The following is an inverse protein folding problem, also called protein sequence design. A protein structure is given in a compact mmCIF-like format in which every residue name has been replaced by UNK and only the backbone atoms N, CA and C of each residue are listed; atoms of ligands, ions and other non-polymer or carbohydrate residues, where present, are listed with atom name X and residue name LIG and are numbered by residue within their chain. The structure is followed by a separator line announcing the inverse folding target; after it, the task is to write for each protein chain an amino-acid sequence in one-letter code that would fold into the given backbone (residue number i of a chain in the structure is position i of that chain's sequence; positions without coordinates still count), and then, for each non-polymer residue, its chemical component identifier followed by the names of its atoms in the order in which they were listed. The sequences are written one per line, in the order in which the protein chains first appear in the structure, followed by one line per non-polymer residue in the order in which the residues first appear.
data_IF_416872401984
#
_entry.id   IF_416872401984
#
_cell.length_a   1.000
_cell.length_b   1.000
_cell.length_c   1.000
_cell.angle_alpha   90.00
_cell.angle_beta   90.00
_cell.angle_gamma   90.00
#
_symmetry.space_group_name_H-M   'P 1'
#
loop_
_entity.id
_entity.type
_entity.pdbx_description
1 polymer ?
#
# COMPACT_ATOMS: atom_id res chain seq x y z
N UNK A 1 30.59 33.16 -31.83
CA UNK A 1 32.00 32.54 -31.96
C UNK A 1 32.66 32.08 -31.17
N UNK A 2 32.75 30.44 -31.74
CA UNK A 2 34.45 29.76 -31.55
C UNK A 2 35.50 30.15 -30.74
N UNK A 3 36.22 29.33 -29.88
CA UNK A 3 36.98 27.91 -30.45
C UNK A 3 37.92 27.92 -28.72
N UNK A 4 37.17 26.62 -28.02
CA UNK A 4 38.30 25.73 -27.61
C UNK A 4 39.82 26.07 -28.21
N UNK A 5 41.25 26.08 -27.08
CA UNK A 5 42.03 25.23 -27.73
C UNK A 5 42.47 24.28 -25.94
N UNK A 6 43.18 23.30 -26.61
CA UNK A 6 43.59 21.86 -26.05
C UNK A 6 44.78 21.76 -25.01
N UNK A 7 44.81 21.25 -24.14
CA UNK A 7 46.55 21.17 -23.71
C UNK A 7 46.30 19.09 -23.14
N UNK A 8 46.62 18.42 -24.12
CA UNK A 8 47.40 17.28 -24.54
C UNK A 8 48.86 16.86 -23.35
N UNK A 9 48.49 15.71 -22.39
CA UNK A 9 49.77 14.97 -22.10
C UNK A 9 49.64 13.82 -22.00
N UNK A 10 50.32 13.10 -23.41
CA UNK A 10 50.85 11.78 -23.61
C UNK A 10 51.94 11.43 -22.94
N UNK A 11 51.75 10.32 -22.38
CA UNK A 11 52.89 9.91 -21.77
C UNK A 11 52.60 8.31 -22.57
N UNK A 12 53.45 7.81 -22.98
CA UNK A 12 53.58 6.27 -23.58
C UNK A 12 54.38 5.86 -22.77
N UNK A 13 54.34 4.74 -22.07
CA UNK A 13 55.42 3.76 -21.69
C UNK A 13 54.40 2.56 -21.36
N UNK A 14 55.11 1.37 -20.95
CA UNK A 14 54.70 -0.14 -22.05
C UNK A 14 53.58 -1.06 -21.32
N UNK A 15 53.02 -1.69 -22.10
CA UNK A 15 52.74 -3.62 -21.96
C UNK A 15 52.28 -3.65 -20.28
N UNK A 16 51.27 -2.98 -19.94
CA UNK A 16 50.60 -4.02 -18.80
C UNK A 16 49.28 -4.53 -19.34
N UNK A 17 48.98 -5.57 -19.99
CA UNK A 17 48.65 -6.39 -20.27
C UNK A 17 48.38 -6.64 -18.50
N UNK A 18 46.45 -6.96 -18.13
CA UNK A 18 46.44 -7.98 -16.65
C UNK A 18 46.18 -6.66 -15.78
N UNK A 19 44.49 -6.60 -14.84
CA UNK A 19 43.93 -5.78 -14.04
C UNK A 19 43.47 -4.42 -14.56
N UNK A 20 42.88 -4.93 -15.51
CA UNK A 20 41.10 -3.95 -15.02
C UNK A 20 40.61 -4.96 -14.08
N UNK A 21 41.18 -4.61 -12.49
CA UNK A 21 40.24 -4.67 -11.71
C UNK A 21 39.28 -4.19 -11.72
N UNK A 22 38.03 -4.48 -11.90
CA UNK A 22 36.96 -4.43 -12.18
C UNK A 22 36.94 -4.21 -10.80
N UNK A 23 36.73 -3.14 -10.24
CA UNK A 23 35.74 -2.95 -8.69
C UNK A 23 34.40 -2.51 -9.30
N UNK A 24 33.93 -3.94 -9.91
CA UNK A 24 32.90 -4.55 -9.27
C UNK A 24 32.72 -4.68 -7.79
N UNK A 25 32.63 -3.45 -7.31
CA UNK A 25 32.19 -4.25 -5.54
C UNK A 25 31.09 -4.58 -5.99
N UNK A 26 30.37 -5.49 -5.41
CA UNK A 26 29.25 -6.04 -5.18
C UNK A 26 28.15 -4.81 -4.45
N UNK A 27 28.27 -3.96 -4.71
CA UNK A 27 27.12 -3.42 -4.64
C UNK A 27 25.72 -3.96 -3.93
N UNK A 28 25.36 -5.45 -4.44
CA UNK A 28 24.54 -6.24 -3.89
C UNK A 28 24.84 -6.94 -2.87
N UNK A 29 25.87 -7.08 -2.25
CA UNK A 29 26.68 -8.24 -1.03
C UNK A 29 26.38 -7.68 0.09
N UNK A 30 26.79 -5.96 -0.05
CA UNK A 30 27.12 -5.36 0.88
C UNK A 30 25.84 -4.56 1.79
N UNK A 31 24.71 -4.43 1.19
CA UNK A 31 23.15 -4.58 1.82
C UNK A 31 22.64 -5.60 1.84
N UNK A 32 21.99 -6.18 3.24
CA UNK A 32 20.86 -6.85 3.48
C UNK A 32 19.85 -7.04 2.50
N UNK A 33 19.55 -7.38 1.72
CA UNK A 33 18.24 -6.66 1.01
C UNK A 33 17.24 -6.59 1.64
N UNK A 34 16.88 -5.02 1.31
CA UNK A 34 16.01 -4.05 1.65
C UNK A 34 14.55 -4.67 1.43
N UNK A 35 13.62 -5.63 2.07
CA UNK A 35 12.63 -6.68 1.87
C UNK A 35 11.26 -5.64 2.69
N UNK A 36 10.48 -5.51 1.77
CA UNK A 36 8.87 -4.84 1.79
C UNK A 36 8.56 -6.03 2.85
N UNK A 37 8.02 -5.45 3.92
CA UNK A 37 7.01 -6.44 4.56
C UNK A 37 6.37 -7.27 4.16
N UNK A 38 6.78 -8.85 4.51
CA UNK A 38 5.58 -9.63 4.03
C UNK A 38 4.06 -9.56 4.42
N UNK A 39 3.25 -10.16 3.75
CA UNK A 39 1.86 -10.17 3.43
C UNK A 39 1.19 -10.80 4.87
N UNK A 40 2.08 -11.52 5.48
CA UNK A 40 1.80 -11.95 6.72
C UNK A 40 1.61 -10.27 8.02
N UNK A 41 2.84 -9.79 7.74
CA UNK A 41 3.10 -8.95 8.59
C UNK A 41 1.82 -7.65 8.09
N UNK A 42 1.72 -6.95 7.10
CA UNK A 42 0.76 -5.95 7.12
C UNK A 42 -0.54 -6.72 6.96
N UNK A 43 -1.29 -7.91 7.11
CA UNK A 43 -2.51 -8.45 8.21
C UNK A 43 -2.32 -8.85 9.17
N UNK A 44 -1.61 -8.49 10.08
CA UNK A 44 -0.69 -8.64 11.20
C UNK A 44 -1.31 -10.43 11.60
N UNK A 45 -1.06 -11.46 10.58
CA UNK A 45 -1.24 -12.27 11.17
C UNK A 45 -0.26 -13.06 11.71
N UNK A 46 -0.83 -14.00 12.84
CA UNK A 46 -0.09 -14.92 13.52
C UNK A 46 0.32 -16.28 13.54
N UNK A 47 1.36 -16.77 13.45
CA UNK A 47 2.05 -18.27 12.75
C UNK A 47 1.93 -18.38 11.52
N UNK A 48 2.18 -19.53 10.93
CA UNK A 48 2.92 -19.20 9.66
C UNK A 48 1.46 -20.15 8.31
N UNK A 49 0.84 -18.79 8.31
CA UNK A 49 -0.89 -19.24 7.44
C UNK A 49 -0.34 -19.82 6.14
N UNK A 50 -0.53 -20.66 5.76
CA UNK A 50 -0.91 -20.95 4.84
C UNK A 50 -1.73 -20.47 3.39
N UNK A 51 -3.19 -20.57 4.08
CA UNK A 51 -4.12 -20.17 3.66
C UNK A 51 -5.41 -19.29 4.40
N UNK A 52 -5.94 -18.10 4.08
CA UNK A 52 -7.14 -17.73 4.86
C UNK A 52 -8.71 -17.42 4.24
N UNK A 53 -9.41 -18.08 4.36
CA UNK A 53 -11.14 -17.87 3.63
C UNK A 53 -11.88 -16.54 4.30
N UNK A 54 -12.05 -15.82 4.04
CA UNK A 54 -13.01 -14.67 4.35
C UNK A 54 -14.15 -14.75 3.50
N UNK A 55 -15.28 -14.95 4.92
CA UNK A 55 -16.85 -14.48 4.13
C UNK A 55 -17.22 -13.64 5.17
N UNK A 56 -17.77 -12.42 4.38
CA UNK A 56 -18.40 -10.75 4.55
C UNK A 56 -19.26 -11.17 4.74
N UNK A 57 -20.78 -10.81 5.26
CA UNK A 57 -22.31 -10.88 5.23
C UNK A 57 -22.34 -9.71 5.64
N UNK A 58 -23.06 -8.22 4.65
CA UNK A 58 -23.50 -7.38 4.63
C UNK A 58 -24.72 -7.11 4.55
N UNK A 59 -25.55 -7.18 5.68
CA UNK A 59 -26.83 -7.39 5.91
C UNK A 59 -27.79 -5.97 4.95
N UNK A 60 -27.31 -5.40 5.01
CA UNK A 60 -28.06 -3.85 4.37
C UNK A 60 -28.28 -4.08 3.02
N UNK A 61 -27.20 -4.25 2.48
CA UNK A 61 -27.26 -5.26 1.02
C UNK A 61 -27.37 -6.12 0.25
N UNK A 62 -28.01 -6.92 1.66
CA UNK A 62 -27.93 -8.12 1.23
C UNK A 62 -26.84 -9.30 0.36
N UNK A 63 -25.50 -8.53 1.05
CA UNK A 63 -24.26 -9.04 -0.50
C UNK A 63 -23.47 -9.91 0.63
N UNK A 64 -23.16 -11.08 -0.14
CA UNK A 64 -22.16 -11.82 0.94
C UNK A 64 -21.18 -12.23 -0.22
N UNK A 65 -20.10 -11.55 0.58
CA UNK A 65 -18.34 -11.43 -0.08
C UNK A 65 -18.03 -12.77 0.36
N UNK A 66 -16.73 -13.60 -0.76
CA UNK A 66 -16.29 -14.57 -0.34
C UNK A 66 -14.62 -14.00 -1.14
N UNK A 67 -13.52 -14.45 -0.26
CA UNK A 67 -12.57 -14.05 -0.52
C UNK A 67 -11.17 -15.55 -0.18
N UNK A 68 -10.70 -16.50 -1.36
CA UNK A 68 -9.27 -17.14 -0.64
C UNK A 68 -8.05 -16.44 -0.66
N UNK A 69 -7.59 -16.31 0.00
CA UNK A 69 -5.78 -15.79 0.15
C UNK A 69 -4.96 -17.02 0.50
N UNK A 70 -4.23 -17.06 -0.89
CA UNK A 70 -3.36 -18.18 -0.30
C UNK A 70 -1.35 -17.81 -0.39
N UNK A 71 -0.78 -18.03 0.78
CA UNK A 71 0.43 -17.36 0.95
C UNK A 71 1.12 -18.70 0.40
N UNK A 72 2.72 -18.35 0.75
CA UNK A 72 4.00 -19.13 0.66
C UNK A 72 4.56 -18.89 1.82
N UNK A 73 5.20 -20.19 2.17
CA UNK A 73 6.25 -20.66 3.50
C UNK A 73 6.45 -19.15 3.90
N UNK A 74 7.12 -18.13 3.47
CA UNK A 74 7.49 -16.64 3.54
C UNK A 74 6.86 -15.83 4.33
N UNK A 75 5.32 -16.31 4.07
CA UNK A 75 4.51 -15.13 4.46
C UNK A 75 4.22 -14.58 3.09
N UNK A 76 4.32 -14.47 2.16
CA UNK A 76 3.99 -13.71 0.65
C UNK A 76 2.54 -14.29 -0.41
N UNK A 77 1.62 -13.40 -0.45
CA UNK A 77 0.84 -14.14 -1.15
C UNK A 77 0.83 -14.63 -2.46
N UNK A 78 0.70 -15.68 -2.98
CA UNK A 78 0.68 -15.97 -4.12
C UNK A 78 -0.17 -15.94 -4.70
N UNK A 79 -1.48 -16.48 -4.38
CA UNK A 79 -3.09 -16.26 -5.62
C UNK A 79 -4.06 -15.47 -4.17
N UNK A 80 -4.90 -14.95 -4.84
CA UNK A 80 -5.87 -14.21 -4.10
C UNK A 80 -7.79 -14.97 -5.45
N UNK A 81 -8.28 -15.94 -4.85
CA UNK A 81 -9.38 -16.37 -5.26
C UNK A 81 -10.69 -15.47 -4.68
N UNK A 82 -11.21 -15.05 -5.83
CA UNK A 82 -12.35 -14.02 -5.62
C UNK A 82 -13.78 -14.43 -6.01
N UNK A 83 -14.51 -15.22 -5.02
CA UNK A 83 -15.82 -16.17 -5.56
C UNK A 83 -17.15 -14.65 -5.73
N UNK A 84 -17.53 -15.43 -7.00
CA UNK A 84 -18.62 -14.34 -7.82
C UNK A 84 -20.00 -15.45 -8.00
N UNK A 85 -21.36 -14.98 -7.04
CA UNK A 85 -22.22 -15.39 -6.89
C UNK A 85 -22.64 -16.02 -8.16
N UNK A 86 -22.69 -15.59 -9.36
CA UNK A 86 -22.79 -15.93 -10.77
C UNK A 86 -21.80 -16.18 -11.64
N UNK A 87 -21.07 -17.08 -10.80
CA UNK A 87 -19.69 -18.24 -11.58
C UNK A 87 -19.55 -19.27 -10.97
N UNK A 88 -19.30 -20.28 -11.45
CA UNK A 88 -18.68 -21.52 -10.92
C UNK A 88 -17.38 -21.65 -10.21
N UNK A 89 -16.58 -20.80 -11.06
CA UNK A 89 -15.20 -20.70 -10.72
C UNK A 89 -15.16 -19.36 -10.21
N UNK A 90 -14.07 -19.29 -9.79
CA UNK A 90 -13.46 -17.97 -8.55
C UNK A 90 -12.81 -17.49 -9.49
N UNK A 91 -12.32 -16.39 -9.66
CA UNK A 91 -11.53 -15.15 -10.11
C UNK A 91 -10.15 -15.73 -9.20
N UNK A 92 -9.05 -15.83 -10.42
CA UNK A 92 -7.73 -16.29 -9.84
C UNK A 92 -6.96 -15.22 -10.03
N UNK A 93 -6.06 -14.64 -9.25
CA UNK A 93 -5.65 -13.73 -9.45
C UNK A 93 -3.74 -13.71 -8.61
N UNK A 94 -2.80 -14.45 -9.56
CA UNK A 94 -1.79 -15.07 -9.21
C UNK A 94 -1.23 -13.73 -9.11
N UNK A 95 0.56 -14.35 -7.95
CA UNK A 95 1.18 -13.27 -8.03
C UNK A 95 2.71 -14.52 -8.23
N UNK A 96 3.83 -13.71 -8.91
CA UNK A 96 4.91 -14.15 -8.80
C UNK A 96 6.20 -13.37 -7.95
N UNK A 97 7.18 -14.06 -7.88
CA UNK A 97 8.28 -13.61 -6.76
C UNK A 97 9.88 -14.19 -7.20
N UNK A 98 10.88 -13.40 -7.24
CA UNK A 98 12.20 -13.43 -7.34
C UNK A 98 12.14 -14.24 -5.98
N UNK A 99 13.68 -15.23 -6.73
CA UNK A 99 14.26 -15.84 -5.45
C UNK A 99 14.81 -14.72 -4.36
N UNK A 100 14.86 -13.48 -4.56
CA UNK A 100 15.21 -12.55 -2.98
C UNK A 100 13.71 -12.54 -2.55
N UNK A 101 12.49 -13.34 -2.90
CA UNK A 101 11.74 -12.95 -2.57
C UNK A 101 10.29 -11.79 -2.60
N UNK A 102 11.08 -10.56 -3.78
CA UNK A 102 10.16 -9.89 -4.40
C UNK A 102 9.46 -9.67 -5.34
N UNK A 103 7.93 -8.89 -4.97
CA UNK A 103 7.02 -9.52 -6.23
C UNK A 103 7.23 -8.95 -7.44
N UNK A 104 7.54 -10.07 -8.46
CA UNK A 104 8.12 -9.60 -10.16
C UNK A 104 6.76 -9.15 -10.87
N UNK A 105 5.11 -9.85 -10.72
CA UNK A 105 4.42 -9.72 -11.58
C UNK A 105 3.25 -10.55 -10.15
N UNK A 106 2.01 -9.50 -11.15
CA UNK A 106 0.39 -10.07 -10.54
C UNK A 106 0.05 -9.70 -11.71
N UNK A 107 -1.63 -10.37 -11.88
CA UNK A 107 -2.45 -10.00 -12.51
C UNK A 107 -2.28 -8.93 -13.33
N UNK A 108 -2.24 -7.71 -13.55
CA UNK A 108 -2.39 -6.66 -14.48
C UNK A 108 -1.10 -5.72 -14.39
N UNK A 109 -0.26 -6.18 -13.43
CA UNK A 109 1.28 -5.63 -13.23
C UNK A 109 2.26 -6.61 -12.87
N UNK A 110 3.34 -5.61 -13.89
CA UNK A 110 5.05 -6.08 -13.31
C UNK A 110 5.33 -5.11 -12.57
N UNK A 111 6.53 -5.56 -11.72
CA UNK A 111 7.37 -4.81 -10.61
C UNK A 111 9.17 -5.28 -11.08
N UNK A 112 9.44 -3.93 -10.97
CA UNK A 112 10.96 -4.00 -11.01
C UNK A 112 11.60 -2.88 -9.94
N UNK A 113 12.86 -3.34 -9.60
CA UNK A 113 13.74 -2.92 -8.45
C UNK A 113 14.73 -2.14 -8.79
N UNK A 114 15.27 -0.84 -7.96
CA UNK A 114 16.88 -0.76 -7.83
C UNK A 114 16.90 0.36 -6.52
N UNK A 115 18.09 0.16 -6.34
CA UNK A 115 18.34 0.91 -5.25
C UNK A 115 18.88 2.12 -5.23
N UNK A 116 18.56 3.15 -4.66
CA UNK A 116 18.61 4.59 -4.78
C UNK A 116 20.01 4.73 -4.51
N UNK A 117 20.95 5.68 -4.61
CA UNK A 117 21.88 6.47 -4.06
C UNK A 117 22.22 6.57 -2.59
N UNK A 118 21.63 6.20 -1.88
CA UNK A 118 21.64 6.29 -0.49
C UNK A 118 21.14 5.09 0.38
N UNK A 119 20.93 4.47 -0.50
CA UNK A 119 20.61 2.85 -0.10
C UNK A 119 18.98 2.42 0.09
N UNK A 120 18.38 3.20 -0.40
CA UNK A 120 17.01 2.75 -0.12
C UNK A 120 16.36 1.78 -1.71
N UNK A 121 15.39 0.84 -1.21
CA UNK A 121 15.17 0.56 -2.31
C UNK A 121 13.82 1.38 -3.22
N UNK A 122 14.23 1.33 -4.45
CA UNK A 122 12.41 2.02 -4.86
C UNK A 122 12.16 0.71 -6.04
N UNK A 123 10.89 0.68 -5.86
CA UNK A 123 10.21 -0.28 -6.72
C UNK A 123 9.11 0.17 -7.90
N UNK A 124 9.42 0.06 -9.27
CA UNK A 124 8.80 0.52 -10.07
C UNK A 124 7.49 -0.86 -10.54
N UNK A 125 6.17 -0.10 -10.05
CA UNK A 125 5.18 -0.61 -10.70
C UNK A 125 4.33 -0.65 -12.15
N UNK A 126 4.31 -1.21 -12.73
CA UNK A 126 4.00 -0.87 -14.07
C UNK A 126 2.72 -1.37 -14.75
N UNK A 127 1.87 -1.01 -15.48
CA UNK A 127 0.53 -1.66 -15.82
C UNK A 127 0.93 -2.83 -17.00
N UNK A 128 0.33 -3.94 -17.44
CA UNK A 128 0.79 -4.60 -18.28
C UNK A 128 0.19 -4.16 -19.67
N UNK A 129 -1.04 -4.25 -19.81
CA UNK A 129 -1.94 -4.03 -20.49
C UNK A 129 -2.66 -2.97 -20.07
N UNK A 130 -3.59 -1.95 -21.21
CA UNK A 130 -4.20 -0.88 -21.36
C UNK A 130 -3.83 0.49 -21.98
N UNK A 131 -4.64 0.65 -22.62
CA UNK A 131 -5.13 1.88 -23.81
C UNK A 131 -3.95 2.88 -22.88
N UNK A 132 -3.89 3.16 -21.66
CA UNK A 132 -3.18 4.19 -20.80
C UNK A 132 -2.22 3.18 -20.45
N UNK A 133 -0.96 3.87 -19.95
CA UNK A 133 0.21 2.97 -19.22
C UNK A 133 -0.26 3.82 -18.06
N UNK A 134 -0.02 3.24 -16.86
CA UNK A 134 0.40 3.91 -15.53
C UNK A 134 1.66 3.18 -14.83
N UNK A 135 2.58 4.22 -14.10
CA UNK A 135 3.81 3.80 -13.52
C UNK A 135 3.63 4.56 -12.12
N UNK A 136 3.65 3.49 -11.24
CA UNK A 136 3.77 3.90 -9.71
C UNK A 136 5.33 3.68 -9.13
N UNK A 137 6.25 4.55 -8.73
CA UNK A 137 7.22 4.25 -7.83
C UNK A 137 7.01 4.20 -6.40
N UNK A 138 7.56 3.59 -5.50
CA UNK A 138 7.31 3.43 -3.97
C UNK A 138 8.87 3.32 -3.36
N UNK A 139 9.09 3.77 -2.61
CA UNK A 139 11.01 3.89 -2.03
C UNK A 139 10.35 3.61 -0.52
N UNK A 140 11.18 2.60 -0.24
CA UNK A 140 11.40 2.02 1.06
C UNK A 140 12.75 2.96 1.46
N UNK A 141 12.48 2.77 3.14
CA UNK A 141 13.64 3.03 3.54
C UNK A 141 14.41 1.64 4.34
N UNK A 142 15.33 1.90 4.33
CA UNK A 142 16.43 0.38 5.34
C UNK A 142 15.61 -0.51 6.19
N UNK A 143 15.09 0.13 6.74
CA UNK A 143 13.80 -0.96 7.46
C UNK A 143 12.53 -1.16 6.61
N UNK A 144 12.39 -1.14 5.63
CA UNK A 144 11.11 -1.34 4.44
C UNK A 144 10.14 -0.68 4.39
N UNK A 145 10.24 0.74 5.14
CA UNK A 145 8.83 0.89 5.66
C UNK A 145 8.86 2.31 4.35
N UNK A 146 7.89 2.39 3.57
CA UNK A 146 7.55 3.45 2.47
C UNK A 146 7.52 4.31 2.89
N UNK A 147 8.63 5.46 2.26
CA UNK A 147 8.39 6.74 2.66
C UNK A 147 8.26 8.05 1.98
N UNK A 148 7.80 7.49 0.16
CA UNK A 148 7.58 8.08 -0.91
C UNK A 148 7.17 7.40 -1.89
N UNK A 149 5.77 7.73 -2.26
CA UNK A 149 4.68 7.00 -3.53
C UNK A 149 4.79 8.03 -4.58
N UNK A 150 5.21 8.09 -5.91
CA UNK A 150 4.55 8.70 -6.98
C UNK A 150 4.20 7.88 -8.11
N UNK A 151 3.18 8.80 -8.57
CA UNK A 151 2.04 7.80 -9.70
C UNK A 151 2.54 8.60 -10.94
N UNK A 152 2.34 7.67 -11.97
CA UNK A 152 2.75 8.31 -13.12
C UNK A 152 1.86 7.92 -14.19
N UNK A 153 1.41 8.54 -15.21
CA UNK A 153 0.41 8.29 -16.41
C UNK A 153 1.26 8.47 -17.77
N UNK A 154 1.32 7.53 -18.77
CA UNK A 154 1.39 8.45 -19.92
C UNK A 154 0.37 8.99 -20.41
N UNK A 155 0.53 10.42 -20.97
CA UNK A 155 0.14 11.29 -21.81
C UNK A 155 1.19 11.48 -22.84
N UNK A 156 1.29 11.18 -24.23
CA UNK A 156 2.00 11.76 -24.93
C UNK A 156 0.97 12.11 -26.11
N UNK A 157 -0.09 11.56 -26.18
CA UNK A 157 -1.20 12.49 -27.70
C UNK A 157 -2.38 12.04 -27.51
N UNK A 158 -3.06 13.00 -28.02
CA UNK A 158 -4.17 12.78 -27.77
C UNK A 158 -5.06 11.94 -28.35
N UNK A 159 -6.34 11.54 -28.29
CA UNK A 159 -7.24 10.38 -29.03
C UNK A 159 -7.19 10.60 -30.67
N UNK A 160 -6.52 11.57 -31.20
CA UNK A 160 -6.37 11.50 -32.64
C UNK A 160 -4.79 11.62 -32.83
N UNK A 161 -4.17 10.91 -32.15
CA UNK A 161 -2.47 10.83 -32.55
C UNK A 161 -1.69 12.13 -32.08
N UNK A 162 -2.19 13.36 -31.72
CA UNK A 162 -1.28 14.50 -31.57
C UNK A 162 -0.52 14.85 -30.61
N UNK A 163 0.56 15.13 -30.53
CA UNK A 163 1.63 15.15 -29.48
C UNK A 163 1.20 16.70 -28.63
N UNK A 164 0.49 16.30 -27.61
CA UNK A 164 0.35 17.63 -26.36
C UNK A 164 1.90 17.96 -26.35
N UNK A 165 2.37 19.04 -26.66
CA UNK A 165 3.62 19.62 -26.06
C UNK A 165 3.45 19.84 -24.53
N UNK A 166 4.50 19.72 -23.92
CA UNK A 166 5.25 20.70 -23.28
C UNK A 166 6.49 19.59 -22.35
N UNK A 167 7.68 19.20 -22.35
CA UNK A 167 8.61 18.08 -22.35
C UNK A 167 9.20 18.68 -20.86
N UNK A 168 8.84 19.87 -20.27
CA UNK A 168 9.46 19.82 -19.21
C UNK A 168 9.03 19.50 -17.71
N UNK A 169 7.95 19.03 -17.73
CA UNK A 169 7.10 18.37 -16.42
C UNK A 169 7.01 16.90 -16.56
N UNK A 170 7.53 16.09 -17.60
CA UNK A 170 8.12 14.85 -17.89
C UNK A 170 8.85 14.07 -16.98
N UNK A 171 8.58 12.98 -17.09
CA UNK A 171 9.55 11.89 -16.44
C UNK A 171 9.97 10.55 -17.33
N UNK A 172 11.04 10.83 -18.27
CA UNK A 172 11.30 9.99 -18.75
C UNK A 172 11.79 8.74 -17.92
N UNK A 173 11.40 7.14 -18.16
CA UNK A 173 11.67 5.86 -18.03
C UNK A 173 12.71 5.44 -18.88
N UNK A 174 13.16 4.27 -18.11
CA UNK A 174 14.62 3.54 -18.25
C UNK A 174 14.01 3.05 -20.07
N UNK A 175 12.85 2.88 -20.49
CA UNK A 175 12.50 2.37 -21.75
C UNK A 175 12.11 3.36 -22.62
N UNK A 176 12.53 5.07 -22.51
CA UNK A 176 12.42 5.94 -22.74
C UNK A 176 10.57 6.60 -23.07
N UNK A 177 9.81 6.16 -22.20
CA UNK A 177 8.83 6.47 -22.45
C UNK A 177 8.43 7.84 -21.26
N UNK A 178 7.70 8.59 -21.55
CA UNK A 178 7.21 9.99 -21.01
C UNK A 178 6.07 9.60 -20.07
N UNK A 179 6.16 10.04 -19.15
CA UNK A 179 5.21 10.14 -17.86
C UNK A 179 5.00 11.26 -16.89
N UNK A 180 3.89 11.69 -17.24
CA UNK A 180 3.31 12.62 -16.20
C UNK A 180 3.41 12.41 -14.74
N UNK A 181 3.87 13.18 -14.31
CA UNK A 181 3.45 13.22 -12.56
C UNK A 181 2.08 13.57 -12.38
N UNK A 182 1.16 12.42 -11.74
CA UNK A 182 -0.31 12.77 -11.66
C UNK A 182 -0.33 12.98 -9.53
N UNK A 183 -0.13 12.13 -8.51
CA UNK A 183 0.77 11.97 -7.71
C UNK A 183 1.81 12.17 -6.71
N UNK A 184 2.11 12.66 -5.82
CA UNK A 184 3.29 12.56 -4.83
C UNK A 184 3.05 12.33 -3.57
N UNK A 185 3.10 11.44 -2.65
CA UNK A 185 2.97 11.16 -1.33
C UNK A 185 4.40 10.81 -0.70
N UNK A 186 4.49 11.49 0.52
CA UNK A 186 5.42 11.58 1.52
C UNK A 186 4.87 10.70 3.32
N UNK A 187 5.86 9.92 3.54
CA UNK A 187 5.27 9.26 4.59
C UNK A 187 6.23 9.54 5.40
N UNK A 188 5.87 10.27 6.55
CA UNK A 188 6.14 10.31 8.26
C UNK A 188 5.70 9.93 9.13
N UNK A 189 6.90 9.21 9.91
CA UNK A 189 6.95 8.39 11.01
C UNK A 189 7.19 9.08 12.49
N UNK A 190 6.66 8.78 13.39
CA UNK A 190 7.36 9.16 14.68
C UNK A 190 8.90 8.52 15.31
N UNK A 191 9.42 8.46 16.66
CA UNK A 191 10.79 8.41 16.75
C UNK A 191 10.42 6.65 17.17
N UNK A 192 8.93 6.36 17.31
CA UNK A 192 8.78 5.14 17.65
C UNK A 192 8.23 4.33 16.78
N UNK A 193 8.56 4.41 15.13
CA UNK A 193 8.29 4.10 13.73
C UNK A 193 7.22 4.27 13.04
N UNK A 194 6.06 4.70 14.19
CA UNK A 194 4.79 4.60 14.07
C UNK A 194 4.36 5.71 12.71
N UNK A 195 3.65 5.24 11.87
CA UNK A 195 3.03 6.44 10.82
C UNK A 195 2.24 7.46 11.43
N UNK A 196 2.83 9.30 11.21
CA UNK A 196 2.04 10.02 11.54
C UNK A 196 1.60 11.73 10.43
N UNK A 197 2.01 10.89 9.10
CA UNK A 197 1.72 11.65 8.63
C UNK A 197 1.43 10.94 7.02
N UNK A 198 0.99 11.05 5.77
CA UNK A 198 0.62 10.56 4.58
C UNK A 198 0.20 11.79 3.53
N UNK A 199 1.66 13.03 3.52
CA UNK A 199 1.44 14.03 3.04
C UNK A 199 1.18 13.98 1.39
N UNK A 200 0.29 14.87 1.27
CA UNK A 200 0.15 14.92 -0.89
C UNK A 200 0.93 16.00 -0.98
N UNK A 201 2.44 15.83 -1.82
CA UNK A 201 2.40 17.27 -1.76
C UNK A 201 2.49 17.96 -2.64
N UNK A 202 1.24 17.81 -3.73
CA UNK A 202 0.92 18.91 -4.40
C UNK A 202 -0.35 19.55 -3.91
N UNK A 203 -0.77 19.22 -3.17
CA UNK A 203 -2.09 20.17 -2.12
C UNK A 203 -1.97 19.00 -0.64
N UNK A 204 -1.98 20.26 0.31
CA UNK A 204 -2.56 20.09 1.66
C UNK A 204 -3.43 19.17 1.96
N UNK A 205 -5.34 19.30 1.64
CA UNK A 205 -5.96 18.73 1.55
C UNK A 205 -6.20 17.06 1.09
N UNK A 206 -5.05 17.01 0.51
CA UNK A 206 -4.94 15.54 0.53
C UNK A 206 -4.18 14.82 1.43
N UNK A 207 -3.52 15.47 2.52
CA UNK A 207 -2.97 14.89 3.50
C UNK A 207 -3.31 14.63 4.52
N UNK A 208 -3.39 13.20 5.17
CA UNK A 208 -3.52 12.14 6.22
C UNK A 208 -2.94 12.53 7.27
N UNK A 209 -3.19 13.32 8.34
CA UNK A 209 -2.57 12.95 9.97
C UNK A 209 -3.45 12.27 10.75
N UNK A 210 -2.14 11.04 11.52
CA UNK A 210 -2.54 10.10 12.06
C UNK A 210 -2.18 10.59 13.84
N UNK A 211 -3.23 10.35 14.56
CA UNK A 211 -3.05 10.49 16.29
C UNK A 211 -3.08 8.81 16.70
N UNK A 212 -2.57 8.56 17.84
CA UNK A 212 -2.96 7.68 18.62
C UNK A 212 -2.61 8.12 20.23
N UNK A 213 -3.38 7.74 20.49
CA UNK A 213 -4.32 7.99 21.93
C UNK A 213 -4.49 7.08 23.20
N UNK A 214 -4.79 6.52 24.18
CA UNK A 214 -5.57 5.84 25.13
C UNK A 214 -6.51 6.69 26.00
N UNK A 215 -7.60 5.87 25.86
CA UNK A 215 -8.97 7.01 25.96
C UNK A 215 -9.43 5.37 26.66
N UNK A 216 -10.15 5.57 28.12
CA UNK A 216 -11.24 4.40 28.68
C UNK A 216 -10.15 3.07 28.71
N UNK A 217 -9.28 2.60 28.97
CA UNK A 217 -8.76 1.64 28.49
C UNK A 217 -8.46 1.32 27.38
N UNK A 218 -8.92 2.37 26.26
CA UNK A 218 -9.06 1.37 24.84
C UNK A 218 -8.07 2.41 23.87
N UNK A 219 -7.35 1.73 23.13
CA UNK A 219 -6.30 2.27 22.35
C UNK A 219 -6.80 2.83 20.93
N UNK A 220 -6.98 3.99 20.81
CA UNK A 220 -7.37 5.31 19.92
C UNK A 220 -6.45 5.34 18.51
N UNK A 221 -7.03 5.17 17.44
CA UNK A 221 -6.00 5.66 15.93
C UNK A 221 -7.20 6.23 15.31
N UNK A 222 -6.86 7.59 14.88
CA UNK A 222 -6.94 8.65 14.35
C UNK A 222 -6.88 8.78 12.83
N UNK A 223 -7.25 8.62 12.01
CA UNK A 223 -6.90 9.30 10.77
C UNK A 223 -7.61 10.66 10.21
N UNK A 224 -7.52 11.70 10.28
CA UNK A 224 -7.90 12.75 9.77
C UNK A 224 -7.36 13.31 8.33
N UNK A 225 -8.20 13.72 7.57
CA UNK A 225 -7.98 14.48 6.27
C UNK A 225 -9.16 16.21 6.71
N UNK A 226 -8.51 16.74 5.77
CA UNK A 226 -9.66 18.05 5.70
C UNK A 226 -11.00 17.88 5.72
N UNK A 227 -11.79 16.94 5.39
CA UNK A 227 -13.14 16.82 4.91
C UNK A 227 -13.57 15.38 5.79
N UNK A 228 -13.10 14.80 6.39
CA UNK A 228 -12.88 13.49 7.03
C UNK A 228 -12.02 13.12 8.34
N UNK A 229 -12.57 12.07 8.87
CA UNK A 229 -11.85 11.18 10.36
C UNK A 229 -12.33 10.44 10.50
N UNK A 230 -11.34 9.22 10.60
CA UNK A 230 -11.82 7.83 11.13
C UNK A 230 -11.21 7.84 12.41
N UNK A 231 -11.85 6.94 13.16
CA UNK A 231 -11.16 6.97 14.40
C UNK A 231 -11.72 5.40 14.77
N UNK A 232 -10.48 4.43 14.94
CA UNK A 232 -10.93 3.27 15.32
C UNK A 232 -10.31 2.65 16.58
N UNK A 233 -11.19 2.75 17.45
CA UNK A 233 -11.05 1.74 19.06
C UNK A 233 -10.20 0.11 19.24
N UNK A 234 -9.27 0.25 19.78
CA UNK A 234 -9.14 -1.39 19.75
C UNK A 234 -9.30 -1.39 21.49
N UNK A 235 -9.16 -2.37 21.83
CA UNK A 235 -8.83 -3.41 22.74
C UNK A 235 -8.04 -3.70 23.51
N UNK A 236 -7.36 -3.92 24.57
CA UNK A 236 -6.07 -4.58 25.19
C UNK A 236 -5.52 -5.42 24.08
N UNK A 237 -6.05 -6.69 23.59
CA UNK A 237 -5.73 -7.44 22.43
C UNK A 237 -5.93 -7.52 21.16
N UNK A 238 -6.55 -6.04 21.31
CA UNK A 238 -5.88 -5.62 19.73
C UNK A 238 -7.01 -5.83 18.63
N UNK A 239 -8.05 -6.30 19.42
CA UNK A 239 -9.37 -6.20 18.52
C UNK A 239 -9.63 -4.57 18.25
N UNK A 240 -10.47 -5.00 17.06
CA UNK A 240 -11.41 -3.62 16.86
C UNK A 240 -12.76 -3.51 17.34
N UNK A 241 -13.22 -2.93 18.53
CA UNK A 241 -14.42 -2.51 19.65
C UNK A 241 -15.08 -1.66 18.59
N UNK A 242 -14.71 -0.54 18.11
CA UNK A 242 -15.28 0.31 17.81
C UNK A 242 -15.03 1.30 16.57
N UNK A 243 -15.63 1.52 15.69
CA UNK A 243 -15.16 2.32 14.27
C UNK A 243 -15.73 3.69 14.21
N UNK A 244 -15.60 5.04 13.89
CA UNK A 244 -16.26 5.95 13.32
C UNK A 244 -15.85 6.65 12.25
N UNK A 245 -16.63 6.87 11.08
CA UNK A 245 -16.31 7.70 10.09
C UNK A 245 -17.47 8.70 9.94
N UNK A 246 -16.50 10.12 10.20
CA UNK A 246 -17.08 11.41 10.09
C UNK A 246 -16.40 12.51 8.77
N UNK A 247 -17.52 12.91 8.18
CA UNK A 247 -17.06 14.03 7.13
C UNK A 247 -17.19 15.44 7.53
N UNK A 248 -17.26 16.03 7.39
CA UNK A 248 -16.98 17.67 7.64
C UNK A 248 -17.50 18.55 6.18
N UNK A 249 -18.21 19.20 6.31
CA UNK A 249 -19.19 19.91 5.20
C UNK A 249 -17.70 21.07 5.05
N UNK A 250 -17.46 21.57 3.46
CA UNK A 250 -17.21 22.91 4.09
C UNK A 250 -17.27 24.21 3.99
N UNK A 251 -19.02 24.04 4.54
CA UNK A 251 -19.82 25.09 4.75
C UNK A 251 -20.16 24.69 6.15
N UNK A 252 -21.21 25.98 6.76
CA UNK A 252 -21.72 25.95 8.30
C UNK A 252 -22.33 24.78 8.85
N UNK A 253 -22.55 23.57 8.11
CA UNK A 253 -22.84 22.15 8.21
C UNK A 253 -22.20 22.12 9.42
N UNK A 254 -23.03 21.20 10.57
CA UNK A 254 -22.49 20.40 11.33
C UNK A 254 -21.18 18.85 10.93
N UNK A 255 -20.39 18.59 11.39
CA UNK A 255 -19.63 17.39 10.78
C UNK A 255 -21.06 16.20 10.84
N UNK A 256 -21.19 15.30 10.05
CA UNK A 256 -21.74 14.22 10.16
C UNK A 256 -21.23 12.45 10.27
N UNK A 257 -21.81 11.93 10.43
CA UNK A 257 -21.15 10.70 11.20
C UNK A 257 -21.89 9.85 9.61
N UNK A 258 -20.89 9.29 8.76
CA UNK A 258 -21.07 8.36 7.49
C UNK A 258 -21.18 7.15 8.57
N UNK A 259 -20.79 6.38 9.16
CA UNK A 259 -20.61 5.07 9.67
C UNK A 259 -20.30 4.92 11.07
N UNK A 260 -20.93 4.66 12.01
CA UNK A 260 -20.36 4.28 13.29
C UNK A 260 -20.70 2.81 13.43
N UNK A 261 -19.58 1.69 13.74
CA UNK A 261 -19.81 0.42 14.14
C UNK A 261 -19.42 0.52 15.88
N UNK A 262 -20.01 -0.49 16.09
CA UNK A 262 -19.73 -1.10 17.89
C UNK A 262 -19.78 -2.74 17.25
N UNK A 263 -18.04 -3.44 17.53
CA UNK A 263 -18.43 -4.86 17.29
C UNK A 263 -18.64 -5.36 18.52
N UNK A 264 -19.82 -6.38 18.85
CA UNK A 264 -20.29 -7.03 19.79
C UNK A 264 -19.38 -8.39 20.10
N UNK A 265 -19.09 -9.26 19.01
CA UNK A 265 -18.41 -10.63 19.25
C UNK A 265 -17.32 -10.13 18.67
N UNK A 266 -16.67 -11.11 18.61
CA UNK A 266 -14.95 -11.26 18.48
C UNK A 266 -14.46 -12.41 18.79
N UNK A 267 -14.22 -13.49 17.68
CA UNK A 267 -13.39 -14.99 18.06
C UNK A 267 -12.09 -14.63 17.25
N UNK A 268 -11.25 -15.61 18.22
CA UNK A 268 -9.67 -15.75 17.62
C UNK A 268 -9.44 -17.47 17.61
N UNK A 269 -8.69 -17.64 16.97
CA UNK A 269 -8.26 -19.01 16.78
C UNK A 269 -6.81 -19.39 18.16
N UNK A 270 -6.42 -20.35 18.16
CA UNK A 270 -5.47 -20.80 18.83
C UNK A 270 -3.89 -19.90 18.59
N UNK A 271 -3.93 -19.19 17.47
CA UNK A 271 -2.44 -18.11 17.44
C UNK A 271 -3.10 -16.88 18.02
N UNK A 272 -4.11 -16.34 17.61
CA UNK A 272 -4.73 -15.76 18.04
C UNK A 272 -5.10 -14.62 16.54
N UNK A 273 -5.31 -15.28 15.69
CA UNK A 273 -6.00 -14.37 14.54
C UNK A 273 -7.57 -14.46 15.06
N UNK A 274 -7.96 -13.44 14.28
CA UNK A 274 -9.89 -13.14 13.96
C UNK A 274 -10.05 -14.47 13.39
N UNK A 275 -10.68 -14.81 13.88
CA UNK A 275 -11.62 -16.17 12.97
C UNK A 275 -13.67 -15.61 13.12
N UNK A 276 -13.93 -14.59 13.86
CA UNK A 276 -15.19 -14.26 13.46
C UNK A 276 -15.37 -12.66 14.34
N UNK A 277 -16.14 -11.88 13.55
CA UNK A 277 -16.32 -10.77 14.11
C UNK A 277 -17.61 -10.24 13.62
N UNK A 278 -18.76 -9.36 14.83
CA UNK A 278 -19.99 -8.90 14.06
C UNK A 278 -19.84 -7.55 15.18
N UNK A 279 -20.69 -6.97 13.54
CA UNK A 279 -20.53 -5.71 14.02
C UNK A 279 -22.12 -5.35 14.16
N UNK A 280 -22.62 -4.20 15.18
CA UNK A 280 -23.72 -3.73 14.87
C UNK A 280 -23.49 -2.04 14.65
N UNK A 281 -25.06 -1.45 13.41
CA UNK A 281 -24.87 0.04 12.95
C UNK A 281 -24.99 0.76 14.23
N UNK A 282 -24.84 1.79 14.53
CA UNK A 282 -25.33 2.76 15.36
C UNK A 282 -25.77 3.78 14.67
N UNK A 283 -26.71 4.47 14.71
CA UNK A 283 -27.50 5.64 13.78
C UNK A 283 -27.39 6.71 14.81
N UNK A 284 -26.88 7.68 14.51
CA UNK A 284 -26.69 8.95 15.11
C UNK A 284 -27.21 10.53 13.96
N UNK A 285 -28.58 9.97 14.12
CA UNK A 285 -29.28 10.97 13.63
C UNK A 285 -28.72 12.48 14.09
N UNK A 286 -28.56 12.86 15.50
CA UNK A 286 -28.31 14.13 15.91
C UNK A 286 -27.21 14.08 16.42
N UNK A 287 -25.76 14.84 16.46
CA UNK A 287 -24.78 14.67 16.80
C UNK A 287 -24.48 15.05 18.34
N UNK A 288 -25.65 15.68 19.15
CA UNK A 288 -25.81 16.09 20.21
C UNK A 288 -26.60 14.66 20.97
N UNK A 289 -26.88 14.02 20.62
CA UNK A 289 -27.64 12.62 21.44
C UNK A 289 -26.93 11.32 20.76
N UNK A 290 -26.99 10.54 22.18
CA UNK A 290 -26.62 9.32 21.81
C UNK A 290 -27.11 8.39 20.61
N UNK A 291 -26.56 7.89 19.74
CA UNK A 291 -26.82 7.20 18.53
C UNK A 291 -27.76 6.02 19.35
N UNK A 292 -28.64 5.30 17.90
CA UNK A 292 -29.42 3.95 18.34
C UNK A 292 -29.19 3.06 17.53
N UNK A 293 -28.43 1.82 18.25
CA UNK A 293 -28.28 0.74 18.08
C UNK A 293 -29.44 -0.37 16.94
N UNK A 294 -29.13 -0.44 15.62
CA UNK A 294 -30.07 -0.58 14.65
C UNK A 294 -29.88 -1.76 14.27
N UNK A 295 -28.69 -2.91 15.08
CA UNK A 295 -28.51 -4.03 14.86
C UNK A 295 -27.36 -4.31 13.75
N UNK A 296 -26.92 -5.78 13.26
CA UNK A 296 -26.09 -6.13 12.57
C UNK A 296 -26.36 -5.23 11.36
N UNK A 297 -24.74 -4.82 11.20
CA UNK A 297 -24.41 -4.25 10.08
C UNK A 297 -23.80 -5.27 9.00
N UNK A 298 -22.74 -5.91 9.92
CA UNK A 298 -21.54 -6.88 8.87
C UNK A 298 -21.17 -8.37 10.09
N UNK A 299 -21.33 -9.14 9.57
CA UNK A 299 -20.64 -10.44 10.03
C UNK A 299 -19.71 -11.17 9.00
N UNK A 300 -18.40 -11.16 9.68
CA UNK A 300 -16.92 -12.01 9.49
C UNK A 300 -16.63 -13.07 10.14
N UNK A 301 -16.66 -14.12 8.69
CA UNK A 301 -15.79 -15.26 9.10
C UNK A 301 -14.87 -15.55 8.45
N UNK A 302 -13.36 -15.80 9.30
CA UNK A 302 -12.58 -16.35 8.86
C UNK A 302 -11.94 -17.73 9.28
N UNK A 303 -12.03 -18.58 8.03
CA UNK A 303 -10.83 -19.87 8.23
C UNK A 303 -9.49 -19.86 8.01
N UNK A 304 -8.33 -20.15 8.71
CA UNK A 304 -7.08 -20.22 8.38
C UNK A 304 -6.83 -21.37 8.18
N UNK A 305 -5.53 -21.99 7.35
CA UNK A 305 -5.36 -22.93 7.16
C UNK A 305 -3.59 -23.24 7.42
N UNK A 306 -2.78 -23.55 8.24
CA UNK A 306 -1.33 -23.37 8.53
C UNK A 306 -0.45 -24.21 8.00
N UNK A 307 0.95 -23.87 7.70
CA UNK A 307 1.63 -24.84 7.80
C UNK A 307 2.39 -25.59 8.55
N UNK A 308 2.59 -26.75 8.48
CA UNK A 308 3.03 -27.53 10.10
C UNK A 308 4.35 -27.21 10.42
#
# INVERSE_FOLDING_TARGET
MLLVFSYSYSVELPNQKYLLRTVKENFDDKYSAIMPETDWNKKELKGKVKSMTETTYKYEDNEVKKKKTIFNENGYIIEELHYDKNRKEPYSYKKRYNDKGLLVESHEHTYTYEYDKNGNLAQTKRTKNGTYKTLEKTIYNKEGKVIRTQTYTQNQYDKAGVKITDDSNYFKDKNRELYQSLSEYSYIYDKKGRLQEIRYNKFSSGTIKYSYEFEDGLYVKTAELVTQKMITYYDKDGNEVKYKWITYSLGPDKPRTQLHLVFKENKRDKYGNLTYQVANRIEELNPEKKGADVGIYEKKLIEYEYYE
#
